data_IF_644982698017
#
_entry.id   IF_644982698017
#
_cell.length_a   1.000
_cell.length_b   1.000
_cell.length_c   1.000
_cell.angle_alpha   90.00
_cell.angle_beta   90.00
_cell.angle_gamma   90.00
#
_symmetry.space_group_name_H-M   'P 1'
#
loop_
_entity.id
_entity.type
_entity.pdbx_description
1 polymer ?
#
# COMPACT_ATOMS: atom_id res chain seq x y z
N UNK A 1 13.25 83.18 23.52
CA UNK A 1 12.49 83.62 24.73
C UNK A 1 11.76 81.94 25.10
N UNK A 2 12.28 81.84 26.59
CA UNK A 2 11.82 80.64 27.13
C UNK A 2 10.78 80.32 27.65
N UNK A 3 9.72 79.49 28.12
CA UNK A 3 8.73 79.21 29.34
C UNK A 3 9.06 77.69 29.14
N UNK A 4 9.59 77.36 30.60
CA UNK A 4 9.56 75.97 30.83
C UNK A 4 8.80 75.71 32.10
N UNK A 5 8.03 75.03 32.57
CA UNK A 5 7.45 74.00 34.04
C UNK A 5 6.05 73.81 33.97
N UNK A 6 5.18 72.39 33.71
CA UNK A 6 5.46 71.27 34.77
C UNK A 6 4.58 71.67 35.71
N UNK A 7 3.41 70.70 36.09
CA UNK A 7 3.07 70.36 37.12
C UNK A 7 2.40 69.36 37.27
N UNK A 8 2.92 68.35 38.47
CA UNK A 8 2.03 66.84 38.18
C UNK A 8 1.46 67.09 39.52
N UNK A 9 0.69 65.68 39.55
CA UNK A 9 0.02 65.09 40.55
C UNK A 9 -0.98 65.67 41.62
N UNK A 10 -1.73 64.61 42.64
CA UNK A 10 -2.59 63.37 42.75
C UNK A 10 -3.62 63.25 43.64
N UNK A 11 -4.51 62.51 43.40
CA UNK A 11 -5.19 62.05 44.47
C UNK A 11 -6.85 60.96 44.04
N UNK A 12 -6.53 59.77 44.31
CA UNK A 12 -6.74 58.84 45.63
C UNK A 12 -8.28 58.75 45.75
N UNK A 13 -8.49 57.48 46.60
CA UNK A 13 -9.69 56.78 47.12
C UNK A 13 -10.89 56.64 46.30
N UNK A 14 -11.23 55.42 46.01
CA UNK A 14 -11.89 54.53 46.71
C UNK A 14 -13.90 54.79 47.05
N UNK A 15 -14.52 53.57 46.75
CA UNK A 15 -15.69 53.22 47.57
C UNK A 15 -16.57 52.11 46.74
N UNK A 16 -16.96 51.06 46.67
CA UNK A 16 -17.35 50.32 48.16
C UNK A 16 -18.54 49.77 47.14
N UNK A 17 -18.68 48.69 47.63
CA UNK A 17 -20.16 47.74 47.14
C UNK A 17 -21.73 47.80 46.76
N UNK A 18 -21.55 46.92 46.03
CA UNK A 18 -23.20 46.11 45.93
C UNK A 18 -24.02 46.77 45.88
N UNK A 19 -24.74 45.99 44.67
CA UNK A 19 -26.18 46.02 44.49
C UNK A 19 -26.22 44.38 43.71
N UNK A 20 -27.55 44.28 44.40
CA UNK A 20 -28.47 42.15 44.51
C UNK A 20 -28.82 42.46 43.08
N UNK A 21 -29.17 41.45 42.35
CA UNK A 21 -30.25 40.79 41.57
C UNK A 21 -29.59 39.60 41.19
N UNK A 22 -30.65 38.88 41.73
CA UNK A 22 -31.56 37.81 41.23
C UNK A 22 -31.06 36.31 40.52
N UNK A 23 -30.89 35.49 41.66
CA UNK A 23 -30.93 33.99 41.25
C UNK A 23 -31.98 33.79 40.22
N UNK A 24 -32.42 33.06 39.68
CA UNK A 24 -33.23 31.98 39.28
C UNK A 24 -32.69 30.75 38.07
N UNK A 25 -32.46 30.19 38.34
CA UNK A 25 -32.55 28.64 37.59
C UNK A 25 -33.68 28.58 36.66
N UNK A 26 -33.02 28.15 35.38
CA UNK A 26 -33.60 27.50 34.29
C UNK A 26 -33.00 27.02 33.28
N UNK A 27 -32.67 25.67 33.49
CA UNK A 27 -32.64 24.38 32.76
C UNK A 27 -33.39 24.56 31.52
N UNK A 28 -32.51 25.17 30.38
CA UNK A 28 -33.31 24.49 28.71
C UNK A 28 -32.13 23.84 28.30
N UNK A 29 -32.83 22.35 28.16
CA UNK A 29 -31.82 21.51 27.42
C UNK A 29 -32.01 21.86 26.01
N UNK A 30 -31.28 21.73 25.32
CA UNK A 30 -31.22 21.87 24.13
C UNK A 30 -30.29 20.46 23.16
N UNK A 31 -31.06 19.84 23.21
CA UNK A 31 -30.37 18.85 22.50
C UNK A 31 -29.62 19.35 20.84
N UNK A 32 -28.90 19.14 20.55
CA UNK A 32 -28.36 19.74 19.47
C UNK A 32 -27.78 18.10 18.87
N UNK A 33 -28.75 17.64 17.79
CA UNK A 33 -28.86 16.15 17.03
C UNK A 33 -27.48 16.42 16.26
N UNK A 34 -26.59 15.44 16.64
CA UNK A 34 -25.24 14.86 15.65
C UNK A 34 -26.10 14.66 14.56
N UNK A 35 -26.27 14.92 13.80
CA UNK A 35 -26.57 14.53 12.43
C UNK A 35 -25.03 13.60 12.15
N UNK A 36 -24.49 12.44 12.15
CA UNK A 36 -23.62 11.71 11.91
C UNK A 36 -24.74 11.29 10.38
N UNK A 37 -23.19 11.91 9.35
CA UNK A 37 -23.57 11.22 7.90
C UNK A 37 -22.67 10.27 8.23
N UNK A 38 -22.86 9.04 8.60
CA UNK A 38 -22.52 8.02 8.69
C UNK A 38 -22.16 7.93 6.77
N UNK A 39 -21.72 8.45 5.81
CA UNK A 39 -20.57 7.86 4.58
C UNK A 39 -20.50 6.66 4.33
N UNK A 40 -21.37 5.08 4.23
CA UNK A 40 -21.18 4.23 3.85
C UNK A 40 -20.05 4.51 2.30
N UNK A 41 -18.79 4.17 2.80
CA UNK A 41 -17.63 4.10 1.83
C UNK A 41 -18.11 2.65 0.90
N UNK A 42 -18.85 2.06 0.37
CA UNK A 42 -18.96 1.09 -0.99
C UNK A 42 -17.63 1.38 -1.39
N UNK A 43 -17.07 0.45 -0.92
CA UNK A 43 -15.75 0.32 -2.18
C UNK A 43 -16.27 -0.38 -3.28
N UNK A 44 -16.21 0.81 -4.54
CA UNK A 44 -16.54 0.16 -5.66
C UNK A 44 -15.51 -0.97 -6.16
N UNK A 45 -15.95 -2.14 -6.33
CA UNK A 45 -14.82 -3.53 -6.53
C UNK A 45 -14.61 -2.47 -8.03
N UNK A 46 -13.42 -2.26 -8.20
CA UNK A 46 -12.90 -1.83 -9.61
C UNK A 46 -13.03 -3.49 -10.60
N UNK A 47 -13.83 -3.53 -11.59
CA UNK A 47 -13.70 -4.51 -12.37
C UNK A 47 -12.13 -4.81 -12.77
N UNK A 48 -11.94 -6.39 -12.17
CA UNK A 48 -10.46 -6.62 -12.49
C UNK A 48 -10.25 -6.69 -14.14
N UNK A 49 -8.88 -6.60 -14.17
CA UNK A 49 -8.11 -6.33 -15.42
C UNK A 49 -8.34 -8.03 -16.03
N UNK A 50 -9.11 -7.77 -17.67
CA UNK A 50 -8.61 -8.72 -18.29
C UNK A 50 -7.61 -9.67 -18.90
N UNK A 51 -7.32 -10.61 -18.83
CA UNK A 51 -6.11 -10.96 -19.67
C UNK A 51 -6.38 -11.65 -20.95
N UNK A 52 -5.63 -11.47 -21.89
CA UNK A 52 -6.31 -12.54 -23.11
C UNK A 52 -5.83 -13.84 -23.38
N UNK A 53 -6.92 -14.70 -24.10
CA UNK A 53 -6.75 -16.23 -23.95
C UNK A 53 -5.16 -16.17 -24.76
N UNK A 54 -4.99 -17.58 -23.94
CA UNK A 54 -3.27 -18.11 -23.65
C UNK A 54 -2.11 -17.28 -23.23
N UNK A 55 -2.62 -16.60 -22.12
CA UNK A 55 -1.84 -15.35 -21.43
C UNK A 55 -0.88 -16.54 -20.73
N UNK A 56 0.36 -16.74 -20.59
CA UNK A 56 1.38 -17.70 -19.75
C UNK A 56 2.19 -16.93 -19.11
N UNK A 57 2.18 -16.92 -17.81
CA UNK A 57 3.37 -16.80 -17.31
C UNK A 57 4.19 -17.92 -16.81
N UNK A 58 5.71 -17.70 -16.64
CA UNK A 58 6.68 -18.70 -16.50
C UNK A 58 7.99 -18.66 -16.29
N UNK A 59 8.72 -19.45 -15.33
CA UNK A 59 9.95 -19.03 -14.76
C UNK A 59 10.74 -19.79 -15.97
N UNK A 60 11.94 -18.95 -16.41
CA UNK A 60 12.91 -19.18 -17.33
C UNK A 60 13.56 -20.18 -16.62
N UNK A 61 14.27 -19.85 -15.37
CA UNK A 61 15.26 -19.67 -14.52
C UNK A 61 14.89 -19.55 -13.46
N UNK A 62 15.33 -20.22 -12.13
CA UNK A 62 15.95 -21.68 -12.03
C UNK A 62 14.73 -22.54 -12.71
N UNK A 63 15.55 -23.93 -13.39
CA UNK A 63 14.07 -25.17 -13.43
C UNK A 63 13.69 -25.81 -12.14
N UNK A 64 12.72 -26.35 -12.30
CA UNK A 64 12.28 -26.89 -11.00
C UNK A 64 13.08 -28.34 -10.64
N UNK A 65 13.44 -28.15 -9.27
CA UNK A 65 14.52 -29.51 -8.85
C UNK A 65 15.92 -29.12 -8.71
N UNK A 66 15.99 -27.42 -8.84
CA UNK A 66 17.84 -27.25 -9.09
C UNK A 66 18.23 -26.99 -7.88
N UNK A 67 19.75 -27.18 -8.00
CA UNK A 67 20.03 -27.06 -6.97
C UNK A 67 21.52 -26.06 -7.14
N UNK A 68 21.13 -25.00 -6.01
CA UNK A 68 21.72 -23.54 -6.52
C UNK A 68 22.80 -23.91 -4.94
N UNK A 69 24.27 -23.21 -5.26
CA UNK A 69 25.05 -23.22 -4.10
C UNK A 69 25.18 -21.76 -4.23
N UNK A 70 25.59 -21.20 -2.95
CA UNK A 70 25.75 -19.75 -2.24
C UNK A 70 24.75 -18.78 -2.11
N UNK A 71 23.64 -19.45 -1.88
CA UNK A 71 22.50 -18.51 -2.08
C UNK A 71 21.89 -17.31 -2.97
N UNK A 72 22.67 -16.85 -4.05
CA UNK A 72 22.80 -16.14 -4.53
C UNK A 72 22.47 -16.56 -6.37
N UNK A 73 21.18 -16.03 -6.72
CA UNK A 73 20.72 -16.86 -7.91
C UNK A 73 19.96 -15.28 -8.70
N UNK A 74 19.70 -15.67 -9.89
CA UNK A 74 19.02 -14.88 -10.81
C UNK A 74 17.83 -15.77 -10.67
N UNK A 75 16.97 -14.99 -10.80
CA UNK A 75 15.10 -15.66 -11.94
C UNK A 75 15.05 -14.87 -12.58
N UNK A 76 14.79 -15.82 -13.65
CA UNK A 76 14.61 -15.03 -15.23
C UNK A 76 13.21 -15.21 -15.55
N UNK A 77 12.10 -14.04 -15.88
CA UNK A 77 10.43 -14.20 -15.59
C UNK A 77 10.56 -14.08 -17.35
N UNK A 78 9.24 -15.40 -17.49
CA UNK A 78 9.03 -15.19 -18.68
C UNK A 78 7.31 -14.72 -19.00
N UNK A 79 7.05 -14.02 -20.16
CA UNK A 79 5.39 -13.93 -20.63
C UNK A 79 5.21 -14.40 -21.69
N UNK A 80 4.11 -15.14 -21.73
CA UNK A 80 3.31 -15.07 -23.63
C UNK A 80 2.36 -14.64 -23.78
N UNK A 81 1.68 -14.31 -25.03
CA UNK A 81 0.84 -13.56 -25.34
C UNK A 81 0.05 -12.31 -24.32
N UNK A 82 1.37 -11.63 -23.56
CA UNK A 82 0.67 -10.72 -22.89
C UNK A 82 2.33 -9.72 -22.90
N UNK A 83 2.05 -8.62 -22.79
CA UNK A 83 3.59 -7.65 -22.48
C UNK A 83 3.84 -7.61 -20.99
N UNK A 84 4.77 -6.51 -21.01
CA UNK A 84 4.98 -6.12 -19.38
C UNK A 84 5.48 -4.86 -19.41
N UNK A 85 4.81 -4.32 -18.84
CA UNK A 85 4.40 -2.51 -18.51
C UNK A 85 4.74 -2.28 -17.37
N UNK A 86 5.42 -1.49 -16.79
CA UNK A 86 5.69 -0.75 -15.72
C UNK A 86 3.78 -0.48 -14.56
N UNK A 87 4.07 -0.72 -13.45
CA UNK A 87 2.81 -0.55 -12.43
C UNK A 87 2.81 1.36 -12.84
N UNK A 88 1.18 1.17 -12.44
CA UNK A 88 0.43 2.46 -12.45
C UNK A 88 0.43 2.88 -13.66
N UNK A 89 1.04 2.30 -14.93
CA UNK A 89 0.71 2.47 -16.30
C UNK A 89 -0.43 1.64 -17.05
N UNK A 90 -1.81 2.07 -17.35
CA UNK A 90 -2.55 1.39 -17.79
C UNK A 90 -2.25 1.17 -19.53
N UNK A 91 -2.33 0.14 -19.50
CA UNK A 91 -1.69 -0.58 -21.41
C UNK A 91 -2.66 -1.60 -21.53
N UNK A 92 -3.12 -2.18 -22.67
CA UNK A 92 -3.87 -2.94 -23.00
C UNK A 92 -3.12 -4.48 -22.85
N UNK A 93 -3.56 -5.65 -22.40
CA UNK A 93 -3.41 -6.87 -22.30
C UNK A 93 -1.34 -6.83 -21.76
N UNK A 94 -1.81 -5.95 -20.83
CA UNK A 94 0.04 -5.93 -20.13
C UNK A 94 -0.35 -5.69 -18.21
N UNK A 95 1.09 -6.72 -17.60
CA UNK A 95 1.04 -6.61 -16.30
C UNK A 95 2.80 -6.18 -15.86
N UNK A 96 2.88 -6.72 -14.31
CA UNK A 96 4.60 -6.84 -14.13
C UNK A 96 4.42 -8.11 -13.39
N UNK A 97 5.61 -8.34 -12.89
CA UNK A 97 5.73 -9.28 -12.59
C UNK A 97 5.94 -9.94 -10.76
N UNK A 98 5.59 -10.55 -10.50
CA UNK A 98 5.73 -10.93 -8.57
C UNK A 98 6.36 -12.03 -8.58
N UNK A 99 7.29 -12.16 -8.23
CA UNK A 99 7.69 -13.43 -7.54
C UNK A 99 7.33 -14.04 -6.17
N UNK A 100 7.01 -14.84 -6.10
CA UNK A 100 6.27 -15.90 -4.50
C UNK A 100 7.38 -16.58 -4.13
N UNK A 101 7.62 -16.64 -2.85
CA UNK A 101 9.03 -17.33 -2.22
C UNK A 101 8.15 -17.92 -1.43
N UNK A 102 8.05 -19.12 -0.91
CA UNK A 102 7.79 -19.74 -0.01
C UNK A 102 6.61 -19.58 1.09
N UNK A 103 5.57 -19.59 -0.24
CA UNK A 103 4.05 -18.88 0.01
C UNK A 103 2.87 -19.50 -1.07
N UNK A 104 2.17 -19.90 -0.99
CA UNK A 104 0.58 -19.88 -1.97
C UNK A 104 0.40 -18.75 -2.81
N UNK A 105 -0.42 -19.05 -3.90
CA UNK A 105 -1.08 -17.94 -4.35
C UNK A 105 -2.24 -16.82 -3.34
N UNK A 106 -1.96 -15.41 -3.50
CA UNK A 106 -2.76 -14.81 -2.53
C UNK A 106 -4.02 -14.84 -2.78
N UNK A 107 -4.75 -14.01 -2.31
CA UNK A 107 -6.38 -14.00 -3.20
C UNK A 107 -6.45 -13.53 -4.60
N UNK A 108 -7.35 -13.52 -5.40
CA UNK A 108 -6.96 -13.21 -6.94
C UNK A 108 -7.82 -12.52 -7.29
N UNK A 109 -7.93 -11.75 -6.31
CA UNK A 109 -9.06 -10.63 -6.30
C UNK A 109 -8.82 -9.14 -5.62
N UNK A 110 -7.51 -9.60 -5.07
CA UNK A 110 -6.74 -8.46 -4.07
C UNK A 110 -5.57 -7.83 -4.63
N UNK A 111 -4.99 -6.45 -4.29
CA UNK A 111 -3.57 -6.49 -4.66
C UNK A 111 -2.86 -7.62 -3.74
N UNK A 112 -2.07 -7.99 -4.87
CA UNK A 112 -0.68 -8.86 -4.13
C UNK A 112 0.03 -8.05 -3.34
N UNK A 113 0.65 -9.36 -2.18
CA UNK A 113 1.17 -8.41 -1.02
C UNK A 113 2.47 -7.81 -1.60
N UNK A 114 3.12 -7.12 -1.10
CA UNK A 114 4.68 -6.60 -0.92
C UNK A 114 5.15 -7.30 -0.10
N UNK A 115 5.98 -7.74 0.23
CA UNK A 115 7.21 -8.44 1.62
C UNK A 115 7.97 -9.07 1.07
N UNK A 116 8.47 -10.08 1.89
CA UNK A 116 9.82 -10.98 2.14
C UNK A 116 9.41 -11.94 1.10
N UNK A 117 7.98 -12.59 1.26
CA UNK A 117 7.55 -13.28 0.41
C UNK A 117 7.26 -13.24 -0.73
N UNK A 118 6.74 -12.20 -1.13
CA UNK A 118 6.30 -11.26 -2.32
C UNK A 118 7.10 -9.80 -3.08
N UNK A 119 7.97 -10.72 -3.73
CA UNK A 119 9.15 -10.12 -4.32
C UNK A 119 8.31 -8.66 -5.65
N UNK A 120 8.29 -7.26 -5.26
CA UNK A 120 7.42 -7.37 -6.98
C UNK A 120 8.20 -6.58 -8.00
N UNK A 121 8.35 -6.51 -9.19
CA UNK A 121 8.62 -5.94 -10.60
C UNK A 121 8.17 -5.01 -10.75
N UNK A 122 7.80 -4.38 -10.34
CA UNK A 122 6.86 -3.15 -11.34
C UNK A 122 7.46 -2.23 -12.08
N UNK A 123 9.00 -2.34 -12.07
CA UNK A 123 9.20 -1.38 -13.24
C UNK A 123 9.50 -2.20 -14.69
N UNK A 124 8.70 -3.24 -15.00
CA UNK A 124 9.05 -4.37 -15.86
C UNK A 124 10.10 -5.18 -15.69
N UNK A 125 10.64 -5.28 -15.07
CA UNK A 125 11.73 -6.31 -15.08
C UNK A 125 11.45 -7.55 -15.34
N UNK A 126 12.04 -8.47 -16.10
CA UNK A 126 11.99 -9.61 -16.63
C UNK A 126 13.04 -10.25 -16.03
N UNK A 127 14.12 -10.35 -15.10
CA UNK A 127 14.87 -11.06 -14.21
C UNK A 127 15.44 -10.19 -13.04
N UNK A 128 15.56 -10.92 -12.37
CA UNK A 128 15.93 -10.37 -10.78
C UNK A 128 17.10 -11.15 -10.23
N UNK A 129 18.23 -10.47 -9.17
CA UNK A 129 18.84 -11.38 -8.71
C UNK A 129 18.22 -11.32 -7.26
N UNK A 130 18.17 -12.77 -6.67
CA UNK A 130 17.48 -12.71 -4.95
C UNK A 130 18.50 -13.66 -4.34
N UNK A 131 18.30 -13.40 -3.14
CA UNK A 131 19.27 -14.32 -2.13
C UNK A 131 17.84 -15.16 -1.24
N UNK A 132 18.41 -16.39 -1.26
CA UNK A 132 18.28 -17.27 -0.51
C UNK A 132 18.74 -18.04 0.89
N UNK A 133 18.45 -18.26 1.92
CA UNK A 133 19.21 -19.01 2.84
C UNK A 133 19.34 -20.41 2.11
N UNK A 134 20.22 -21.46 2.84
CA UNK A 134 20.62 -22.87 2.32
C UNK A 134 19.30 -23.42 2.91
N UNK A 135 18.95 -24.32 2.19
CA UNK A 135 17.27 -24.76 2.53
C UNK A 135 16.70 -25.08 1.05
N UNK A 136 15.37 -25.59 1.37
CA UNK A 136 14.50 -26.25 0.33
C UNK A 136 13.56 -24.86 0.26
N UNK A 137 13.28 -23.82 -1.38
CA UNK A 137 12.19 -23.23 -1.93
C UNK A 137 11.84 -23.66 -2.64
N UNK A 138 10.57 -23.12 -2.48
CA UNK A 138 9.14 -23.00 -3.49
C UNK A 138 9.52 -21.77 -3.93
N UNK A 139 9.49 -21.46 -5.84
CA UNK A 139 9.06 -20.44 -6.43
C UNK A 139 8.16 -20.41 -7.59
N UNK A 140 7.11 -19.16 -7.33
CA UNK A 140 6.01 -18.89 -8.48
C UNK A 140 6.17 -17.79 -8.65
N UNK A 141 5.86 -17.37 -9.74
CA UNK A 141 5.31 -16.03 -10.31
C UNK A 141 3.91 -16.06 -10.70
N UNK A 142 3.54 -14.24 -10.58
CA UNK A 142 1.80 -14.01 -10.66
C UNK A 142 1.84 -12.60 -11.62
N UNK A 143 0.90 -12.53 -12.34
CA UNK A 143 0.92 -11.31 -12.85
C UNK A 143 0.05 -10.25 -12.57
N UNK A 144 0.08 -8.97 -11.67
CA UNK A 144 -0.24 -7.79 -11.27
C UNK A 144 -0.59 -7.05 -12.59
N UNK A 145 -1.36 -6.15 -12.05
CA UNK A 145 -1.91 -5.46 -13.64
C UNK A 145 -1.61 -4.34 -12.64
N UNK A 146 -1.82 -2.68 -13.32
CA UNK A 146 -1.14 -1.34 -13.03
C UNK A 146 -1.19 -1.34 -11.46
N UNK A 147 -2.14 -1.91 -10.54
CA UNK A 147 -2.87 -2.15 -9.23
C UNK A 147 -2.39 -3.35 -8.68
N UNK A 148 -1.12 -3.97 -9.02
CA UNK A 148 -0.84 -5.58 -8.26
C UNK A 148 -2.17 -6.50 -8.23
N UNK A 149 -3.39 -5.80 -8.92
CA UNK A 149 -4.46 -7.29 -8.63
C UNK A 149 -4.77 -7.82 -10.29
N UNK A 150 -4.08 -9.68 -9.79
CA UNK A 150 -4.13 -10.40 -10.66
C UNK A 150 -5.35 -10.52 -11.28
N UNK A 151 -5.05 -10.30 -12.84
CA UNK A 151 -5.84 -10.69 -14.38
C UNK A 151 -7.08 -11.44 -13.65
N UNK A 152 -8.01 -11.34 -15.06
CA UNK A 152 -8.94 -12.22 -15.22
C UNK A 152 -9.04 -13.04 -16.64
N UNK A 153 -8.60 -14.11 -16.88
CA UNK A 153 -7.96 -15.13 -15.91
C UNK A 153 -7.17 -15.11 -15.32
N UNK A 154 -6.57 -15.55 -14.06
CA UNK A 154 -5.48 -15.12 -13.47
C UNK A 154 -4.49 -15.62 -14.30
N UNK A 155 -2.85 -14.89 -14.30
CA UNK A 155 -1.67 -15.62 -14.95
C UNK A 155 -0.66 -15.53 -14.14
N UNK A 156 -0.57 -17.05 -13.72
CA UNK A 156 0.73 -17.36 -12.95
C UNK A 156 1.63 -18.53 -13.43
N UNK A 157 2.71 -18.37 -13.08
CA UNK A 157 4.06 -19.83 -13.51
C UNK A 157 3.19 -21.26 -12.37
N UNK A 158 3.44 -22.41 -13.06
CA UNK A 158 3.77 -23.26 -12.24
C UNK A 158 4.66 -23.24 -11.08
N UNK A 159 4.55 -23.80 -9.56
CA UNK A 159 5.32 -23.50 -8.50
C UNK A 159 6.51 -24.61 -9.00
N UNK A 160 7.77 -23.71 -8.65
CA UNK A 160 8.78 -24.91 -8.57
C UNK A 160 9.53 -24.97 -7.49
N UNK A 161 10.45 -25.93 -7.23
CA UNK A 161 10.96 -26.35 -5.96
C UNK A 161 12.67 -26.09 -6.31
N UNK A 162 13.27 -25.66 -5.47
CA UNK A 162 14.83 -25.42 -5.47
C UNK A 162 15.43 -25.72 -4.50
N UNK A 163 16.56 -26.24 -4.05
CA UNK A 163 17.57 -26.30 -3.13
C UNK A 163 18.62 -25.26 -3.30
N UNK A 164 18.63 -24.69 -2.08
CA UNK A 164 20.05 -23.96 -1.89
C UNK A 164 20.98 -24.52 -1.20
N UNK A 165 22.02 -24.78 -1.33
CA UNK A 165 23.14 -25.13 -0.55
C UNK A 165 23.98 -24.21 -0.34
N UNK A 166 24.81 -24.29 0.85
CA UNK A 166 26.18 -24.04 1.66
C UNK A 166 27.53 -23.85 0.36
N UNK A 167 27.76 -23.02 0.12
CA UNK A 167 29.14 -23.14 -0.57
C UNK A 167 30.49 -24.00 0.42
#
# INVERSE_FOLDING_TARGET
MRRTHTHVDPGIQHDAAAHFATRRTALCAILAAALGCVVSRAALAAAQTASPPGAEEYIIWPPDGAVIHGGKLWVRMGLRNMGVCPKGVVFPNTGHHHLLIDTDLPPLDQEIPSDRNHLHFGAGETDARIELPPGKHTLQLILGDHNHVPHVPPVYSKKITITVQKD
#
